data_IF_616347384055
#
_entry.id   IF_616347384055
#
_cell.length_a   1.000
_cell.length_b   1.000
_cell.length_c   1.000
_cell.angle_alpha   90.00
_cell.angle_beta   90.00
_cell.angle_gamma   90.00
#
_symmetry.space_group_name_H-M   'P 1'
#
loop_
_entity.id
_entity.type
_entity.pdbx_description
1 polymer ?
#
# COMPACT_ATOMS: atom_id res chain seq x y z
N UNK A 1 0.12 13.30 -17.42
CA UNK A 1 0.08 12.34 -18.26
C UNK A 1 -1.29 11.74 -17.96
N UNK A 2 -2.87 11.29 -18.74
CA UNK A 2 -3.87 10.63 -18.58
C UNK A 2 -3.31 9.08 -18.02
N UNK A 3 -4.21 8.87 -16.95
CA UNK A 3 -4.17 7.98 -15.77
C UNK A 3 -5.48 7.06 -17.08
N UNK A 4 -5.61 6.56 -17.91
CA UNK A 4 -6.52 5.50 -18.21
C UNK A 4 -6.51 4.36 -17.99
N UNK A 5 -7.22 3.75 -17.13
CA UNK A 5 -7.15 2.99 -16.69
C UNK A 5 -8.31 2.31 -17.42
N UNK A 6 -8.11 1.68 -18.18
CA UNK A 6 -8.87 0.80 -19.32
C UNK A 6 -8.73 -0.82 -18.58
N UNK A 7 -9.67 -0.97 -17.80
CA UNK A 7 -9.83 -3.04 -17.35
C UNK A 7 -9.52 -3.18 -18.87
N UNK A 8 -8.87 -3.45 -19.43
CA UNK A 8 -8.67 -4.72 -20.36
C UNK A 8 -8.10 -5.99 -19.44
N UNK A 9 -8.94 -6.96 -19.08
CA UNK A 9 -8.12 -8.47 -18.36
C UNK A 9 -7.16 -8.82 -18.90
N UNK A 10 -6.00 -8.80 -18.22
CA UNK A 10 -4.69 -9.26 -18.73
C UNK A 10 -4.63 -10.83 -18.55
N UNK A 11 -4.44 -10.74 -19.74
CA UNK A 11 -4.67 -12.51 -20.91
C UNK A 11 -3.62 -13.47 -19.99
N UNK A 12 -3.43 -13.87 -18.75
CA UNK A 12 -2.38 -14.40 -17.87
C UNK A 12 -2.09 -15.62 -18.79
N UNK A 13 -0.67 -16.18 -19.12
CA UNK A 13 0.09 -17.22 -20.02
C UNK A 13 0.78 -18.25 -19.34
N UNK A 14 0.69 -19.16 -19.41
CA UNK A 14 1.79 -19.70 -18.81
C UNK A 14 3.32 -19.63 -19.09
N UNK A 15 3.76 -18.93 -20.39
CA UNK A 15 4.75 -18.18 -20.53
C UNK A 15 5.40 -16.95 -19.36
N UNK A 16 3.79 -15.95 -19.09
CA UNK A 16 3.86 -15.03 -17.83
C UNK A 16 4.06 -15.75 -16.56
N UNK A 17 3.23 -16.86 -16.41
CA UNK A 17 3.15 -17.20 -15.15
C UNK A 17 4.61 -18.14 -14.62
N UNK A 18 5.33 -18.39 -15.96
CA UNK A 18 6.68 -18.84 -15.78
C UNK A 18 7.89 -17.95 -15.24
N UNK A 19 7.91 -16.65 -15.84
CA UNK A 19 8.32 -15.19 -15.59
C UNK A 19 8.37 -15.25 -13.94
N UNK A 20 7.22 -14.88 -13.80
CA UNK A 20 6.43 -14.49 -12.43
C UNK A 20 7.17 -15.61 -11.46
N UNK A 21 7.20 -16.91 -11.26
CA UNK A 21 7.74 -17.73 -10.55
C UNK A 21 9.31 -17.87 -10.64
N UNK A 22 9.94 -17.51 -11.45
CA UNK A 22 11.23 -17.36 -11.78
C UNK A 22 11.87 -15.70 -11.07
N UNK A 23 11.18 -14.90 -10.94
CA UNK A 23 12.19 -13.68 -11.31
C UNK A 23 10.83 -12.84 -9.62
N UNK A 24 9.72 -13.36 -9.60
CA UNK A 24 9.02 -12.62 -7.62
C UNK A 24 9.74 -12.42 -7.06
N UNK A 25 11.15 -12.94 -6.66
CA UNK A 25 12.13 -13.30 -5.71
C UNK A 25 13.36 -13.03 -6.10
N UNK A 26 13.46 -12.32 -7.44
CA UNK A 26 15.06 -11.98 -7.45
C UNK A 26 14.78 -10.27 -7.94
N UNK A 27 13.39 -9.74 -8.37
CA UNK A 27 13.51 -8.23 -8.84
C UNK A 27 12.47 -7.49 -7.85
N UNK A 28 12.21 -6.44 -7.97
CA UNK A 28 11.70 -5.53 -7.17
C UNK A 28 10.18 -6.10 -8.27
N UNK A 29 9.05 -5.39 -8.30
CA UNK A 29 7.73 -5.69 -8.81
C UNK A 29 7.39 -4.52 -10.21
N UNK A 30 8.53 -3.37 -9.93
CA UNK A 30 8.92 -2.34 -10.72
C UNK A 30 9.68 -2.96 -11.92
N UNK A 31 10.53 -3.60 -11.46
CA UNK A 31 11.62 -4.08 -12.60
C UNK A 31 10.93 -5.28 -13.30
N UNK A 32 10.58 -5.79 -12.53
CA UNK A 32 9.52 -6.91 -13.33
C UNK A 32 8.14 -6.86 -14.02
N UNK A 33 7.64 -5.67 -14.08
CA UNK A 33 6.60 -5.02 -14.80
C UNK A 33 7.40 -4.52 -15.89
N UNK A 34 8.93 -4.06 -15.91
CA UNK A 34 9.29 -4.06 -16.88
C UNK A 34 9.95 -4.80 -17.96
N UNK A 35 10.32 -5.89 -17.09
CA UNK A 35 10.91 -7.62 -17.63
C UNK A 35 10.06 -8.09 -18.45
N UNK A 36 7.99 -7.89 -17.92
CA UNK A 36 7.43 -8.56 -18.40
C UNK A 36 6.78 -7.26 -20.08
N UNK A 37 6.93 -5.95 -19.90
CA UNK A 37 6.84 -5.29 -21.02
C UNK A 37 8.24 -5.17 -22.41
N UNK A 38 9.22 -5.75 -21.74
CA UNK A 38 9.96 -5.84 -22.74
C UNK A 38 10.14 -7.32 -23.16
N UNK A 39 9.58 -7.93 -22.97
CA UNK A 39 9.88 -9.61 -23.17
C UNK A 39 8.52 -9.75 -23.97
N UNK A 40 7.17 -8.91 -23.55
CA UNK A 40 5.71 -9.29 -24.10
C UNK A 40 4.87 -8.15 -24.77
N UNK A 41 5.74 -6.82 -24.66
CA UNK A 41 4.87 -5.89 -24.92
C UNK A 41 4.02 -5.73 -23.84
N UNK A 42 3.72 -5.97 -23.24
CA UNK A 42 2.28 -5.97 -22.21
C UNK A 42 2.65 -5.08 -20.67
N UNK A 43 2.20 -3.98 -20.74
CA UNK A 43 2.29 -2.64 -19.82
C UNK A 43 1.21 -3.46 -18.64
N UNK A 44 1.41 -4.11 -17.77
CA UNK A 44 0.52 -4.92 -16.54
C UNK A 44 0.94 -3.99 -15.78
N UNK A 45 -0.47 -3.41 -15.12
CA UNK A 45 -0.71 -2.34 -13.17
C UNK A 45 0.21 -3.75 -12.41
N UNK A 46 1.45 -2.92 -11.58
CA UNK A 46 1.94 -3.84 -10.51
C UNK A 46 1.02 -5.13 -9.42
N UNK A 47 -0.22 -4.30 -8.93
CA UNK A 47 -1.02 -4.60 -8.21
C UNK A 47 -1.75 -6.34 -8.73
N UNK A 48 -1.60 -6.15 -10.43
CA UNK A 48 -1.91 -7.65 -10.70
C UNK A 48 -0.95 -8.57 -11.39
N UNK A 49 0.04 -7.90 -10.87
CA UNK A 49 1.18 -8.80 -10.92
C UNK A 49 1.64 -9.37 -9.35
N UNK A 50 1.34 -8.92 -8.39
CA UNK A 50 1.16 -9.52 -6.86
C UNK A 50 0.24 -10.10 -6.97
N UNK A 51 -1.46 -9.62 -7.34
CA UNK A 51 -2.35 -10.78 -7.09
C UNK A 51 -2.09 -12.47 -8.29
N UNK A 52 -1.73 -12.49 -9.13
CA UNK A 52 -1.55 -13.33 -9.87
C UNK A 52 -0.08 -14.11 -8.96
N UNK A 53 1.36 -13.46 -8.38
CA UNK A 53 2.28 -14.18 -7.90
C UNK A 53 1.34 -15.06 -6.41
N UNK A 54 0.11 -14.39 -5.55
CA UNK A 54 -0.49 -14.97 -4.84
C UNK A 54 -0.70 -16.11 -5.25
N UNK A 55 -1.39 -16.47 -6.70
CA UNK A 55 -2.73 -17.61 -7.64
C UNK A 55 -1.46 -18.87 -7.56
N UNK A 56 -0.39 -18.33 -7.68
CA UNK A 56 0.91 -19.01 -8.32
C UNK A 56 1.61 -19.80 -6.97
N UNK A 57 0.93 -19.45 -5.54
CA UNK A 57 1.48 -19.78 -4.30
C UNK A 57 2.95 -18.75 -4.13
N UNK A 58 3.11 -17.94 -4.41
CA UNK A 58 5.03 -17.41 -3.95
C UNK A 58 5.04 -16.78 -2.84
N UNK A 59 3.42 -16.47 -2.28
CA UNK A 59 3.70 -15.60 -1.14
C UNK A 59 4.01 -16.08 0.25
N UNK A 60 3.08 -17.44 0.44
CA UNK A 60 3.58 -18.53 1.19
C UNK A 60 5.10 -18.51 1.62
N UNK A 61 6.19 -18.65 0.74
CA UNK A 61 7.34 -18.48 1.24
C UNK A 61 7.96 -17.39 2.47
N UNK A 62 7.66 -16.07 1.74
CA UNK A 62 7.40 -14.94 3.03
C UNK A 62 7.33 -15.52 4.42
N UNK A 63 6.44 -16.17 4.63
CA UNK A 63 5.29 -16.28 6.36
C UNK A 63 6.69 -17.50 6.30
N UNK A 64 6.90 -18.19 6.23
CA UNK A 64 7.57 -20.24 5.71
C UNK A 64 9.03 -19.01 6.14
N UNK A 65 9.80 -18.74 5.74
CA UNK A 65 10.97 -17.65 6.29
C UNK A 65 10.64 -17.07 7.70
N UNK A 66 9.93 -16.46 8.01
CA UNK A 66 9.72 -15.50 9.14
C UNK A 66 9.41 -16.41 10.16
N UNK A 67 8.71 -17.39 9.79
CA UNK A 67 8.43 -18.85 10.38
C UNK A 67 9.93 -19.42 11.11
N UNK A 68 11.09 -19.42 10.32
CA UNK A 68 12.01 -19.94 10.72
C UNK A 68 13.59 -18.72 11.14
N UNK A 69 12.35 -17.44 11.64
CA UNK A 69 13.06 -16.16 12.27
C UNK A 69 14.02 -15.55 11.08
N UNK A 70 14.03 -15.61 10.20
CA UNK A 70 14.55 -15.25 8.99
C UNK A 70 13.72 -13.78 8.66
N UNK A 71 13.81 -12.63 9.76
CA UNK A 71 13.25 -11.52 9.27
C UNK A 71 13.85 -10.68 8.32
N UNK A 72 12.91 -9.87 7.65
CA UNK A 72 13.15 -8.84 6.56
C UNK A 72 13.82 -7.34 7.31
N UNK A 73 14.62 -6.73 6.39
CA UNK A 73 15.34 -5.63 6.91
C UNK A 73 15.12 -4.56 8.24
N UNK A 74 14.00 -4.29 8.35
CA UNK A 74 12.75 -3.43 8.92
C UNK A 74 12.37 -3.65 10.09
N UNK A 75 12.65 -5.57 10.35
CA UNK A 75 11.90 -6.09 11.41
C UNK A 75 13.17 -6.61 12.42
N UNK A 76 14.43 -7.01 11.65
CA UNK A 76 15.82 -7.36 12.49
C UNK A 76 15.67 -6.82 14.16
N UNK A 77 15.69 -6.04 14.41
CA UNK A 77 15.87 -5.24 15.67
C UNK A 77 14.40 -5.31 16.26
N UNK A 78 13.04 -5.73 15.67
CA UNK A 78 12.20 -5.44 16.59
C UNK A 78 11.41 -6.78 17.01
N UNK A 79 10.90 -6.84 17.98
CA UNK A 79 9.78 -7.93 18.80
C UNK A 79 8.31 -7.98 17.57
N UNK A 80 8.76 -9.03 16.82
CA UNK A 80 7.25 -9.30 16.09
C UNK A 80 6.57 -10.99 16.30
N UNK A 81 5.54 -11.19 15.94
CA UNK A 81 4.33 -12.03 16.27
C UNK A 81 4.02 -12.50 15.14
N UNK A 82 3.74 -13.77 14.75
CA UNK A 82 3.28 -14.34 13.70
C UNK A 82 1.41 -14.63 15.00
N UNK A 83 0.64 -14.23 13.93
CA UNK A 83 -0.73 -13.62 14.25
C UNK A 83 -1.49 -14.74 13.56
N UNK A 84 -1.56 -16.24 13.58
CA UNK A 84 -2.39 -16.84 12.61
C UNK A 84 -1.33 -17.20 10.97
N UNK A 85 -2.03 -17.48 9.96
CA UNK A 85 -0.90 -17.55 9.20
C UNK A 85 -0.57 -16.52 8.21
N UNK A 86 -0.81 -15.88 8.33
CA UNK A 86 -0.82 -14.64 7.38
C UNK A 86 -0.73 -12.91 7.88
N UNK A 87 -0.65 -13.33 9.02
CA UNK A 87 -0.83 -11.55 9.88
C UNK A 87 0.35 -11.89 10.89
N UNK A 88 1.37 -10.90 10.75
CA UNK A 88 2.57 -10.60 11.59
C UNK A 88 2.03 -9.02 12.80
N UNK A 89 2.63 -9.56 14.05
CA UNK A 89 2.36 -8.19 15.12
C UNK A 89 3.48 -7.57 15.22
N UNK A 90 3.56 -6.82 15.42
CA UNK A 90 4.57 -6.08 15.38
C UNK A 90 4.44 -4.85 16.69
N UNK A 91 5.68 -4.53 17.87
CA UNK A 91 5.73 -4.45 18.88
C UNK A 91 6.64 -2.94 18.68
N UNK A 92 6.28 -1.52 18.34
CA UNK A 92 6.96 -0.43 18.17
C UNK A 92 6.29 0.10 16.91
N UNK A 93 6.95 1.27 16.67
CA UNK A 93 6.98 2.15 15.40
C UNK A 93 7.92 1.16 13.91
N UNK A 94 7.25 1.02 12.60
CA UNK A 94 7.73 0.49 11.69
C UNK A 94 7.63 1.79 10.44
N UNK A 95 9.12 1.65 9.91
CA UNK A 95 9.38 1.82 8.83
C UNK A 95 9.68 1.40 7.64
N UNK A 96 8.47 0.82 6.90
CA UNK A 96 9.63 0.55 5.28
C UNK A 96 10.50 0.90 4.53
N UNK A 97 11.42 0.43 4.24
CA UNK A 97 11.97 1.29 3.46
C UNK A 97 11.97 1.10 1.96
N UNK A 98 12.48 2.02 1.30
CA UNK A 98 11.99 1.63 -0.13
C UNK A 98 12.37 0.48 -1.32
N UNK A 99 11.26 0.10 -2.26
CA UNK A 99 11.35 -0.79 -2.91
C UNK A 99 11.27 -2.31 -2.31
N UNK A 100 10.71 -2.13 -0.94
CA UNK A 100 10.13 -3.58 -0.29
C UNK A 100 8.94 -3.92 -0.51
N UNK A 101 8.60 -5.21 -0.70
CA UNK A 101 7.16 -5.67 -0.92
C UNK A 101 7.07 -6.38 0.60
N UNK A 102 5.57 -6.10 0.77
CA UNK A 102 4.90 -7.12 2.18
C UNK A 102 4.05 -7.97 1.45
N UNK A 103 3.74 -9.22 1.21
CA UNK A 103 2.73 -10.02 1.13
C UNK A 103 1.55 -10.37 2.18
N UNK A 104 1.93 -9.93 3.18
CA UNK A 104 1.19 -10.11 4.79
C UNK A 104 0.34 -9.10 5.04
N UNK A 105 -0.08 -9.70 5.84
CA UNK A 105 -1.39 -8.49 7.14
C UNK A 105 -0.08 -7.94 7.92
N UNK A 106 -0.31 -6.67 8.46
CA UNK A 106 0.72 -5.94 9.70
C UNK A 106 -0.44 -5.41 10.99
N UNK A 107 0.07 -5.91 12.02
CA UNK A 107 -0.45 -4.96 12.74
C UNK A 107 0.81 -4.11 13.54
N UNK A 108 0.64 -3.07 13.60
CA UNK A 108 1.82 -2.11 13.82
C UNK A 108 1.03 -1.43 15.58
N UNK A 109 1.80 -1.46 16.24
CA UNK A 109 1.29 -1.05 17.98
C UNK A 109 1.77 0.47 18.37
N UNK A 110 2.48 0.81 17.16
CA UNK A 110 2.84 1.84 17.28
C UNK A 110 2.66 3.07 15.78
N UNK A 111 3.21 3.35 15.37
CA UNK A 111 3.17 4.24 14.16
C UNK A 111 3.68 3.88 13.02
N UNK A 112 3.14 3.90 11.89
CA UNK A 112 3.66 3.48 10.46
C UNK A 112 3.94 4.75 9.18
N UNK A 113 5.01 4.19 8.76
CA UNK A 113 5.98 4.94 7.46
C UNK A 113 6.08 3.90 6.29
N UNK A 114 5.52 4.29 5.61
CA UNK A 114 6.15 3.60 3.97
C UNK A 114 7.51 4.66 3.32
N UNK A 115 8.39 4.31 2.85
CA UNK A 115 9.22 5.07 1.48
C UNK A 115 8.88 5.12 0.56
N UNK A 116 9.60 5.10 -0.19
CA UNK A 116 9.44 5.22 -1.86
C UNK A 116 9.70 3.33 -2.47
N UNK A 117 8.14 3.82 -3.22
CA UNK A 117 8.16 2.00 -4.06
C UNK A 117 7.52 1.20 -3.57
N UNK A 118 7.34 1.23 -1.90
CA UNK A 118 6.63 0.25 -1.54
C UNK A 118 5.32 -0.17 -2.05
N UNK A 119 5.08 -1.93 -2.09
CA UNK A 119 3.96 -2.50 -2.05
C UNK A 119 4.01 -3.44 -0.67
N UNK A 120 2.60 -3.43 -0.81
CA UNK A 120 1.68 -3.95 -0.02
C UNK A 120 0.40 -5.06 -0.16
N UNK A 121 0.62 -6.18 -0.20
CA UNK A 121 -0.48 -6.72 -0.42
C UNK A 121 -1.41 -7.02 0.63
N UNK A 122 -0.88 -7.12 1.80
CA UNK A 122 -1.86 -7.59 3.03
C UNK A 122 -2.46 -6.20 3.62
N UNK A 123 -3.68 -6.73 4.66
CA UNK A 123 -4.13 -5.12 5.37
C UNK A 123 -3.52 -4.68 6.80
N UNK A 124 -3.45 -3.32 6.67
CA UNK A 124 -2.51 -2.52 7.66
C UNK A 124 -2.99 -2.34 8.92
N UNK A 125 -2.58 -2.44 9.99
CA UNK A 125 -3.70 -2.17 10.95
C UNK A 125 -2.59 -1.67 11.71
N UNK A 126 -2.65 0.06 11.93
CA UNK A 126 -1.87 0.82 12.85
C UNK A 126 -2.45 1.21 13.93
N UNK A 127 -1.78 1.29 15.45
CA UNK A 127 -2.69 2.20 16.64
C UNK A 127 -2.39 3.08 16.56
N UNK A 128 -1.41 3.68 15.96
CA UNK A 128 -0.98 5.39 16.01
C UNK A 128 -1.03 5.59 15.05
N UNK A 129 -0.32 6.74 14.16
CA UNK A 129 -0.56 7.72 12.80
C UNK A 129 0.22 6.64 12.27
N UNK A 130 -0.30 6.76 10.72
CA UNK A 130 0.12 6.18 9.65
C UNK A 130 0.54 7.49 8.42
N UNK A 131 1.88 7.11 7.61
CA UNK A 131 2.21 8.26 6.49
C UNK A 131 2.33 6.99 5.46
N UNK A 132 1.88 7.17 4.34
CA UNK A 132 1.41 6.28 3.24
C UNK A 132 2.31 7.16 1.61
N UNK A 133 2.98 6.89 1.16
CA UNK A 133 3.59 7.68 0.11
C UNK A 133 5.56 6.99 -0.25
N UNK A 134 5.61 7.38 -1.15
CA UNK A 134 5.46 7.43 -3.01
C UNK A 134 6.12 6.72 -3.93
N UNK A 135 5.61 5.53 -4.61
CA UNK A 135 4.13 5.26 -4.89
C UNK A 135 3.78 3.78 -4.59
N UNK A 136 2.08 3.42 -4.55
CA UNK A 136 2.19 2.02 -3.66
C UNK A 136 0.84 1.54 -4.42
N UNK A 137 0.78 0.50 -4.39
CA UNK A 137 -0.21 -0.51 -4.35
C UNK A 137 -0.30 -1.49 -3.11
N UNK A 138 -1.75 -0.88 -2.93
CA UNK A 138 -2.40 -1.73 -1.59
C UNK A 138 -3.21 -2.96 -1.57
N UNK A 139 -3.33 -3.86 -1.24
CA UNK A 139 -4.29 -4.74 -2.04
C UNK A 139 -5.42 -5.49 -1.32
N UNK A 140 -5.50 -4.80 0.31
CA UNK A 140 -6.74 -5.05 1.16
C UNK A 140 -6.71 -3.73 1.95
N UNK A 141 -7.70 -3.48 3.10
CA UNK A 141 -8.00 -2.32 4.02
C UNK A 141 -6.76 -1.77 4.56
N UNK A 142 -6.74 -0.51 4.68
CA UNK A 142 -6.15 0.41 5.96
C UNK A 142 -6.50 0.54 7.41
N UNK A 143 -6.92 0.13 8.59
CA UNK A 143 -7.19 0.53 9.44
C UNK A 143 -6.05 1.33 10.51
N UNK A 144 -6.26 2.95 11.05
CA UNK A 144 -5.27 3.52 11.61
C UNK A 144 -6.22 4.26 13.26
N UNK A 145 -5.61 3.51 13.85
CA UNK A 145 -6.32 4.96 15.36
C UNK A 145 -5.99 5.98 15.59
N UNK A 146 -4.75 6.85 14.76
CA UNK A 146 -4.45 7.76 14.90
C UNK A 146 -4.98 8.46 13.32
N UNK A 147 -4.18 9.85 13.35
CA UNK A 147 -4.33 10.43 11.56
C UNK A 147 -3.62 9.25 10.35
N UNK A 148 -3.95 9.93 9.29
CA UNK A 148 -3.22 9.14 8.24
C UNK A 148 -3.25 9.68 7.06
N UNK A 149 -1.96 10.03 6.58
CA UNK A 149 -1.70 10.57 5.39
C UNK A 149 -1.36 10.12 3.97
N UNK A 150 -2.13 10.22 2.85
CA UNK A 150 -2.12 8.83 1.51
C UNK A 150 -1.20 10.06 0.58
N UNK A 151 -0.68 9.87 -0.60
CA UNK A 151 0.31 10.37 -1.75
C UNK A 151 0.24 9.77 -2.48
N UNK A 152 0.70 10.43 -3.38
CA UNK A 152 0.78 10.22 -5.44
C UNK A 152 1.91 9.23 -5.30
N UNK A 153 1.46 8.42 -6.36
CA UNK A 153 0.46 7.64 -6.79
C UNK A 153 -0.22 6.37 -5.66
N UNK A 154 -0.97 6.40 -5.24
CA UNK A 154 -1.37 5.14 -4.29
C UNK A 154 -2.77 4.66 -4.58
N UNK A 155 -3.02 3.29 -5.13
CA UNK A 155 -4.28 2.27 -5.22
C UNK A 155 -4.75 1.55 -4.62
N UNK A 156 -5.70 1.38 -3.68
CA UNK A 156 -6.65 0.83 -2.02
C UNK A 156 -7.34 -0.69 -2.49
N UNK A 157 -7.02 -1.63 -2.49
CA UNK A 157 -8.11 -2.82 -3.19
C UNK A 157 -10.26 -2.54 -1.82
N UNK A 158 -9.57 -1.89 -0.89
CA UNK A 158 -11.19 -2.14 -0.33
C UNK A 158 -11.44 -0.33 0.36
N UNK A 159 -11.54 -0.75 2.04
CA UNK A 159 -12.11 0.24 2.43
C UNK A 159 -10.46 1.15 3.22
N UNK A 160 -10.45 2.57 3.66
CA UNK A 160 -9.76 2.88 4.45
C UNK A 160 -10.35 3.45 5.45
N UNK A 161 -10.17 3.40 6.91
CA UNK A 161 -10.89 3.48 8.20
C UNK A 161 -9.49 4.35 9.15
N UNK A 162 -9.84 5.87 9.39
CA UNK A 162 -8.70 6.29 10.41
C UNK A 162 -9.90 7.14 11.79
N UNK A 163 -9.37 6.92 12.94
CA UNK A 163 -10.03 7.34 14.00
C UNK A 163 -9.73 8.82 13.87
N UNK A 164 -8.77 9.48 13.15
CA UNK A 164 -8.12 10.65 13.09
C UNK A 164 -8.72 11.07 11.74
N UNK A 165 -7.88 12.27 11.59
CA UNK A 165 -8.26 13.10 10.32
C UNK A 165 -7.16 12.27 9.14
N UNK A 166 -7.72 12.49 8.03
CA UNK A 166 -7.24 11.55 7.08
C UNK A 166 -6.59 12.82 5.52
N UNK A 167 -5.49 12.74 5.11
CA UNK A 167 -5.08 13.50 4.84
C UNK A 167 -4.57 13.24 3.04
N UNK A 168 -4.94 13.72 1.96
CA UNK A 168 -5.04 13.34 0.65
C UNK A 168 -4.07 13.93 -0.33
N UNK A 169 -3.24 13.49 -0.43
CA UNK A 169 -2.40 14.13 -1.82
C UNK A 169 -2.52 13.78 -3.22
N UNK A 170 -2.41 14.22 -3.93
CA UNK A 170 -2.79 13.35 -5.49
C UNK A 170 -2.38 12.23 -5.76
N UNK A 171 -3.49 11.81 -6.80
CA UNK A 171 -2.84 10.57 -7.54
C UNK A 171 -3.27 9.09 -6.67
N UNK A 172 -4.72 9.30 -6.14
CA UNK A 172 -5.41 8.71 -5.32
C UNK A 172 -6.37 7.99 -5.58
N UNK A 173 -6.55 6.34 -5.53
CA UNK A 173 -7.60 5.87 -5.86
C UNK A 173 -7.83 4.49 -4.72
N UNK A 174 -9.14 4.59 -4.43
CA UNK A 174 -9.73 4.20 -3.22
C UNK A 174 -10.76 3.19 -3.45
N UNK A 175 -11.00 1.67 -3.37
CA UNK A 175 -12.18 0.61 -3.49
C UNK A 175 -12.29 0.56 -5.02
N UNK A 176 -11.75 -0.43 -5.59
CA UNK A 176 -12.13 -0.54 -7.25
C UNK A 176 -13.22 -1.54 -7.11
N UNK A 177 -14.05 -1.71 -8.22
CA UNK A 177 -15.12 -2.08 -8.59
C UNK A 177 -15.26 -3.73 -8.80
N UNK A 178 -16.37 -3.83 -8.06
CA UNK A 178 -17.19 -5.08 -7.88
C UNK A 178 -17.30 -5.84 -6.07
N UNK A 179 -16.66 -5.10 -5.05
CA UNK A 179 -16.81 -5.76 -3.75
C UNK A 179 -16.97 -3.83 -3.18
N UNK A 180 -17.14 -3.05 -3.68
CA UNK A 180 -17.39 -1.63 -3.17
C UNK A 180 -16.03 -0.97 -2.13
N UNK A 181 -16.43 -0.27 -1.75
CA UNK A 181 -15.20 0.23 -0.47
C UNK A 181 -15.46 2.37 -0.45
N UNK A 182 -14.39 2.24 0.36
CA UNK A 182 -14.37 4.02 0.82
C UNK A 182 -13.56 4.37 1.44
N UNK A 183 -13.69 5.55 1.70
CA UNK A 183 -12.80 6.38 3.05
C UNK A 183 -13.55 6.53 4.31
N UNK A 184 -13.25 6.73 5.05
CA UNK A 184 -13.97 6.60 6.49
C UNK A 184 -12.88 7.83 7.37
N UNK A 185 -13.49 8.80 8.04
CA UNK A 185 -12.23 9.28 8.96
C UNK A 185 -13.45 9.83 9.89
N UNK A 186 -13.20 9.72 11.49
CA UNK A 186 -13.29 9.69 12.48
C UNK A 186 -13.23 11.57 13.12
N UNK A 187 -12.70 12.14 12.37
CA UNK A 187 -12.34 13.39 12.20
C UNK A 187 -12.65 14.49 10.87
N UNK A 188 -12.23 15.03 10.25
CA UNK A 188 -11.99 16.14 9.22
C UNK A 188 -11.07 15.07 7.92
N UNK A 189 -11.72 14.93 7.21
CA UNK A 189 -10.85 14.46 5.64
C UNK A 189 -10.18 15.49 4.71
N UNK A 190 -9.38 16.04 4.47
CA UNK A 190 -8.43 16.89 3.65
C UNK A 190 -7.84 16.46 2.89
N UNK A 191 -8.48 17.21 1.67
CA UNK A 191 -7.99 16.58 0.19
C UNK A 191 -7.66 17.36 -1.08
N UNK A 192 -6.51 17.31 -1.87
CA UNK A 192 -6.04 18.21 -2.81
C UNK A 192 -6.82 18.08 -3.81
N UNK A 193 -6.78 19.04 -4.88
CA UNK A 193 -7.64 19.05 -5.90
C UNK A 193 -7.23 17.95 -7.35
N UNK A 194 -8.18 16.99 -7.66
CA UNK A 194 -8.08 16.19 -8.23
C UNK A 194 -7.06 14.62 -7.73
N UNK A 195 -7.16 14.87 -6.23
CA UNK A 195 -6.45 13.61 -5.63
C UNK A 195 -7.19 12.28 -5.31
N UNK A 196 -8.62 12.51 -5.35
CA UNK A 196 -9.30 11.05 -5.41
C UNK A 196 -10.24 10.73 -6.92
N UNK A 197 -10.11 9.68 -7.07
CA UNK A 197 -11.43 8.54 -8.18
C UNK A 197 -12.65 9.11 -7.69
N UNK A 198 -13.41 8.26 -8.14
CA UNK A 198 -15.01 8.06 -7.55
C UNK A 198 -15.07 7.11 -6.43
N UNK A 199 -13.99 7.61 -5.40
CA UNK A 199 -14.37 6.99 -4.18
C UNK A 199 -15.89 7.48 -3.35
N UNK A 200 -16.64 6.72 -2.52
CA UNK A 200 -17.10 7.08 -1.44
C UNK A 200 -15.87 7.47 -0.11
N UNK A 201 -16.60 8.90 0.54
CA UNK A 201 -15.73 9.71 1.22
C UNK A 201 -16.94 9.81 2.00
N UNK A 202 -16.71 9.40 3.70
CA UNK A 202 -17.29 9.66 4.96
C UNK A 202 -16.34 10.40 6.00
N UNK A 203 -17.02 11.62 6.93
CA UNK A 203 -16.08 12.26 7.26
C UNK A 203 -16.66 13.10 8.46
N UNK A 204 -16.15 12.62 9.88
CA UNK A 204 -17.58 13.13 11.20
C UNK A 204 -17.48 14.18 10.91
N UNK A 205 -16.58 15.04 10.62
CA UNK A 205 -16.14 16.87 10.73
C UNK A 205 -16.62 17.52 9.25
N UNK A 206 -16.51 16.47 8.49
CA UNK A 206 -16.57 17.06 6.95
C UNK A 206 -15.32 16.90 6.10
N UNK A 207 -15.58 17.08 5.35
CA UNK A 207 -13.87 17.08 3.78
C UNK A 207 -13.87 18.46 3.71
N UNK A 208 -12.68 18.90 3.86
CA UNK A 208 -12.11 19.70 2.83
C UNK A 208 -10.77 19.80 1.92
N UNK A 209 -11.42 21.09 1.40
CA UNK A 209 -10.36 20.82 -0.40
C UNK A 209 -9.56 21.73 0.14
N UNK A 210 -8.54 21.65 0.02
CA UNK A 210 -6.94 22.36 0.08
C UNK A 210 -5.65 22.80 -0.78
N UNK A 211 -5.15 23.59 -1.07
CA UNK A 211 -4.25 23.87 -1.96
C UNK A 211 -3.56 23.08 -2.10
N UNK A 212 -2.44 22.54 -1.03
CA UNK A 212 -1.97 21.42 -0.62
C UNK A 212 -2.05 20.91 0.93
N UNK A 213 -2.10 20.01 1.17
CA UNK A 213 -2.01 18.98 2.38
C UNK A 213 -0.88 19.25 3.63
N UNK A 214 0.30 19.93 2.88
CA UNK A 214 1.70 19.94 3.47
C UNK A 214 0.87 21.52 4.38
N UNK A 215 0.44 22.20 4.36
CA UNK A 215 0.27 23.70 4.56
C UNK A 215 -0.74 23.02 6.00
N UNK A 216 -1.48 22.24 6.23
CA UNK A 216 -2.96 21.39 7.39
C UNK A 216 -1.94 20.30 7.64
N UNK A 217 -0.95 19.91 7.47
CA UNK A 217 -1.10 18.67 7.89
C UNK A 217 -0.17 18.89 9.34
N UNK A 218 -0.57 18.16 10.50
CA UNK A 218 0.50 18.38 11.57
C UNK A 218 1.57 18.09 11.71
N UNK A 219 2.53 18.56 12.79
CA UNK A 219 4.25 18.33 12.45
C UNK A 219 4.52 17.31 12.79
N UNK A 220 4.40 16.34 13.29
CA UNK A 220 4.48 15.09 13.30
C UNK A 220 4.11 14.20 12.38
N UNK A 221 3.38 14.25 11.36
CA UNK A 221 3.04 13.88 10.48
C UNK A 221 3.80 14.26 8.94
N UNK A 222 4.67 15.98 9.31
CA UNK A 222 5.09 16.00 8.52
C UNK A 222 6.71 15.57 8.59
N UNK A 223 7.12 14.24 7.81
CA UNK A 223 7.75 13.24 7.44
C UNK A 223 8.97 13.76 6.39
N UNK A 224 10.08 14.29 6.54
CA UNK A 224 11.10 15.26 5.64
C UNK A 224 11.89 14.23 4.35
N UNK A 225 11.76 13.09 4.69
CA UNK A 225 11.98 11.83 4.00
C UNK A 225 10.77 11.12 3.09
N UNK A 226 10.23 11.20 3.12
CA UNK A 226 8.55 10.86 2.25
C UNK A 226 8.08 11.36 1.20
N UNK A 227 8.54 12.70 1.64
CA UNK A 227 7.58 13.81 0.54
C UNK A 227 8.83 14.49 -0.60
N UNK A 228 10.10 13.64 -0.71
CA UNK A 228 10.90 14.11 -1.57
C UNK A 228 10.60 13.90 -2.82
N UNK A 229 10.82 15.40 -3.49
CA UNK A 229 10.41 15.57 -5.05
C UNK A 229 11.86 15.89 -5.64
#
# INVERSE_FOLDING_TARGET
MRIQMMTREVQWSSALDNLIRQKFGELTIEMLREEIYLKYGINIPELLILHRAEELGLIEKAIKDLERNKKPSYLKSQKVWLQGAETIRIKGDVTIPAKEFIPYNIIVLGNFFSKEEVAIRGGIHVKGDAVIGPKNGIGKSIVVGGDLVIGEDTIIGNCVDARGSIYVAKGVVIGMAKEGGGLVSGKTVYIEPGALGKTKVYAVEGVKVVDSIRRVLPERLRVTDVWKV
#
